data_IF_718020030717
#
_entry.id   IF_718020030717
#
_cell.length_a   1.000
_cell.length_b   1.000
_cell.length_c   1.000
_cell.angle_alpha   90.00
_cell.angle_beta   90.00
_cell.angle_gamma   90.00
#
_symmetry.space_group_name_H-M   'P 1'
#
loop_
_entity.id
_entity.type
_entity.pdbx_description
1 polymer ?
#
# COMPACT_ATOMS: atom_id res chain seq x y z
N UNK A 1 12.15 -13.05 -18.89
CA UNK A 1 11.05 -12.75 -18.07
C UNK A 1 9.69 -12.90 -18.35
N UNK A 2 9.02 -13.84 -17.81
CA UNK A 2 7.14 -13.47 -18.17
C UNK A 2 6.56 -13.35 -16.43
N UNK A 3 5.98 -11.86 -16.59
CA UNK A 3 5.86 -11.45 -15.07
C UNK A 3 4.25 -11.25 -15.41
N UNK A 4 3.44 -12.12 -14.86
CA UNK A 4 1.79 -11.42 -14.74
C UNK A 4 1.66 -10.55 -13.90
N UNK A 5 0.58 -9.73 -13.82
CA UNK A 5 0.53 -8.66 -12.97
C UNK A 5 -1.26 -8.52 -13.29
N UNK A 6 -1.66 -8.55 -11.67
CA UNK A 6 -3.03 -8.09 -11.34
C UNK A 6 -3.02 -6.94 -10.98
N UNK A 7 -4.56 -6.21 -11.11
CA UNK A 7 -4.57 -4.37 -10.67
C UNK A 7 -3.50 -3.81 -11.53
N UNK A 8 -2.86 -4.43 -12.57
CA UNK A 8 -1.90 -3.57 -14.29
C UNK A 8 -2.80 -1.85 -13.88
N UNK A 9 -4.21 -1.80 -14.00
CA UNK A 9 -4.63 -0.77 -14.58
C UNK A 9 -5.03 0.48 -12.85
N UNK A 10 -4.19 -0.27 -11.83
CA UNK A 10 -4.51 0.90 -10.59
C UNK A 10 -3.49 1.47 -10.68
N UNK A 11 -3.07 2.60 -9.40
CA UNK A 11 -2.23 3.75 -9.58
C UNK A 11 -1.12 3.16 -9.32
N UNK A 12 -0.56 2.11 -9.17
CA UNK A 12 0.90 1.21 -8.72
C UNK A 12 0.75 0.43 -10.04
N UNK A 13 0.10 -0.34 -10.29
CA UNK A 13 0.13 -1.51 -11.47
C UNK A 13 0.85 -0.48 -12.60
N UNK A 14 -0.39 0.63 -13.15
CA UNK A 14 0.25 1.50 -14.41
C UNK A 14 1.57 1.71 -14.56
N UNK A 15 2.28 2.55 -13.31
CA UNK A 15 3.66 2.50 -12.89
C UNK A 15 4.53 1.56 -13.23
N UNK A 16 4.35 0.49 -12.24
CA UNK A 16 4.72 -0.94 -12.36
C UNK A 16 4.96 -1.73 -14.25
N UNK A 17 3.51 -1.47 -14.58
CA UNK A 17 3.89 -2.00 -16.49
C UNK A 17 4.44 -1.22 -17.09
N UNK A 18 4.58 0.53 -16.62
CA UNK A 18 5.63 1.15 -17.75
C UNK A 18 6.86 0.78 -17.18
N UNK A 19 7.51 0.59 -16.35
CA UNK A 19 8.77 0.09 -15.73
C UNK A 19 9.09 -1.41 -16.24
N UNK A 20 8.13 -2.23 -16.15
CA UNK A 20 8.38 -3.83 -16.99
C UNK A 20 8.32 -3.84 -18.28
N UNK A 21 7.66 -2.44 -18.77
CA UNK A 21 7.74 -3.05 -20.52
C UNK A 21 7.27 -4.38 -21.17
N UNK A 22 7.67 -4.99 -22.00
CA UNK A 22 7.29 -6.38 -23.08
C UNK A 22 7.37 -7.63 -21.64
N UNK A 23 8.19 -7.25 -20.97
CA UNK A 23 7.85 -8.63 -19.83
C UNK A 23 6.80 -8.41 -19.21
N UNK A 24 6.02 -7.95 -18.83
CA UNK A 24 5.14 -8.07 -18.09
C UNK A 24 3.66 -7.72 -18.90
N UNK A 25 2.74 -8.88 -18.63
CA UNK A 25 1.38 -9.50 -18.76
C UNK A 25 0.32 -8.88 -17.68
N UNK A 26 -0.76 -8.10 -18.23
CA UNK A 26 -1.56 -7.87 -17.22
C UNK A 26 -2.88 -8.81 -17.64
N UNK A 27 -3.18 -9.04 -16.21
CA UNK A 27 -4.11 -10.52 -15.88
C UNK A 27 -5.04 -9.67 -14.97
N UNK A 28 -6.55 -9.76 -15.52
CA UNK A 28 -7.58 -9.70 -14.55
C UNK A 28 -7.50 -10.46 -13.23
N UNK A 29 -8.01 -10.09 -12.38
CA UNK A 29 -8.15 -10.79 -11.18
C UNK A 29 -9.41 -11.88 -10.78
N UNK A 30 -10.40 -11.12 -11.96
CA UNK A 30 -11.68 -11.13 -12.10
C UNK A 30 -12.32 -12.19 -13.08
N UNK A 31 -11.06 -12.13 -13.81
CA UNK A 31 -11.48 -13.11 -14.92
C UNK A 31 -10.79 -14.36 -15.48
N UNK A 32 -9.94 -14.97 -16.45
CA UNK A 32 -9.75 -15.72 -16.76
C UNK A 32 -7.80 -15.62 -16.52
N UNK A 33 -7.61 -16.51 -15.38
CA UNK A 33 -6.52 -16.42 -14.81
C UNK A 33 -5.08 -17.91 -15.64
N UNK A 34 -5.23 -17.71 -17.24
CA UNK A 34 -4.66 -18.76 -17.48
C UNK A 34 -3.28 -18.29 -18.00
N UNK A 35 -3.09 -16.65 -17.81
CA UNK A 35 -1.65 -16.11 -18.14
C UNK A 35 -0.95 -16.18 -16.09
N UNK A 36 -1.49 -16.46 -15.40
CA UNK A 36 -0.54 -17.07 -14.16
C UNK A 36 0.38 -17.79 -14.35
N UNK A 37 -0.42 -18.90 -14.94
CA UNK A 37 0.14 -20.50 -15.01
C UNK A 37 1.27 -20.12 -16.30
N UNK A 38 2.97 -20.36 -16.10
CA UNK A 38 3.25 -20.46 -16.71
C UNK A 38 4.54 -18.91 -16.41
N UNK A 39 3.95 -18.06 -15.79
CA UNK A 39 4.44 -16.68 -15.53
C UNK A 39 5.82 -17.38 -14.38
N UNK A 40 7.00 -16.52 -14.34
CA UNK A 40 7.86 -16.85 -13.97
C UNK A 40 8.04 -15.95 -12.48
N UNK A 41 6.99 -15.38 -12.54
CA UNK A 41 6.74 -14.28 -11.60
C UNK A 41 5.57 -13.22 -11.76
N UNK A 42 4.67 -13.95 -10.30
CA UNK A 42 3.21 -13.17 -10.64
C UNK A 42 3.45 -11.84 -9.41
N UNK A 43 2.46 -10.77 -9.85
CA UNK A 43 2.31 -9.60 -8.97
C UNK A 43 0.84 -9.46 -8.75
N UNK A 44 0.80 -9.22 -7.83
CA UNK A 44 -0.80 -9.25 -7.18
C UNK A 44 -1.03 -7.92 -6.96
N UNK A 45 -1.81 -7.08 -7.40
CA UNK A 45 -1.69 -5.61 -7.07
C UNK A 45 -3.23 -5.40 -7.01
N UNK A 46 -4.23 -6.63 -7.13
CA UNK A 46 -5.90 -5.89 -7.21
C UNK A 46 -6.51 -5.94 -5.80
N UNK A 47 -7.40 -5.12 -5.78
CA UNK A 47 -8.19 -5.14 -4.77
C UNK A 47 -9.51 -4.17 -4.49
N UNK A 48 -10.27 -4.11 -3.86
CA UNK A 48 -11.47 -3.41 -3.71
C UNK A 48 -10.76 -2.10 -3.37
N UNK A 49 -10.97 -0.53 -3.54
CA UNK A 49 -10.74 0.30 -3.39
C UNK A 49 -10.92 0.22 -1.93
N UNK A 50 -10.44 0.82 -0.35
CA UNK A 50 -10.67 0.94 0.79
C UNK A 50 -11.06 2.54 1.18
N UNK A 51 -11.24 3.77 0.02
CA UNK A 51 -11.06 4.98 0.18
C UNK A 51 -12.90 5.21 -0.37
N UNK A 52 -13.51 4.16 0.51
CA UNK A 52 -15.21 4.37 0.21
C UNK A 52 -15.94 4.31 1.54
N UNK A 53 -17.25 5.06 1.43
CA UNK A 53 -17.77 4.57 3.23
C UNK A 53 -18.11 3.28 3.12
N UNK A 54 -17.82 2.72 4.66
CA UNK A 54 -17.68 1.29 4.93
C UNK A 54 -19.22 1.05 5.53
N UNK A 55 -20.19 0.30 4.09
CA UNK A 55 -20.86 -0.33 4.84
C UNK A 55 -20.46 -2.01 4.86
N UNK A 56 -21.49 -2.66 5.14
CA UNK A 56 -20.99 -4.07 5.34
C UNK A 56 -20.79 -4.64 4.02
N UNK A 57 -21.51 -4.70 2.99
CA UNK A 57 -21.50 -4.95 1.56
C UNK A 57 -19.70 -4.48 1.24
N UNK A 58 -19.89 -3.17 1.28
CA UNK A 58 -18.41 -2.98 0.72
C UNK A 58 -16.70 -3.02 1.70
N UNK A 59 -17.13 -3.75 3.39
CA UNK A 59 -16.51 -4.52 3.97
C UNK A 59 -16.18 -5.75 3.57
N UNK A 60 -17.51 -6.23 3.00
CA UNK A 60 -17.45 -7.70 2.22
C UNK A 60 -16.55 -7.83 1.06
N UNK A 61 -16.74 -6.66 0.31
CA UNK A 61 -16.19 -6.58 -1.21
C UNK A 61 -14.36 -6.50 -0.71
N UNK A 62 -14.38 -5.75 -0.05
CA UNK A 62 -12.90 -5.42 0.54
C UNK A 62 -12.25 -6.57 1.56
N UNK A 63 -13.23 -7.54 1.97
CA UNK A 63 -12.25 -9.22 2.40
C UNK A 63 -12.42 -9.72 0.90
N UNK A 64 -13.00 -9.56 0.43
CA UNK A 64 -13.28 -11.23 -0.20
C UNK A 64 -12.74 -10.85 -1.72
N UNK A 65 -11.90 -9.26 -2.04
CA UNK A 65 -11.50 -9.49 -3.63
C UNK A 65 -10.06 -9.27 -2.62
N UNK A 66 -9.51 -9.37 -1.64
CA UNK A 66 -8.12 -9.87 -1.48
C UNK A 66 -8.02 -11.40 -0.68
N UNK A 67 -8.99 -11.50 0.34
CA UNK A 67 -8.54 -12.80 0.56
C UNK A 67 -8.96 -14.34 -0.22
N UNK A 68 -10.12 -14.41 -0.99
CA UNK A 68 -10.71 -15.18 -1.80
C UNK A 68 -10.32 -14.62 -3.64
N UNK A 69 -9.79 -13.34 -3.98
CA UNK A 69 -9.44 -13.04 -4.67
C UNK A 69 -7.76 -13.39 -5.16
N UNK A 70 -6.74 -13.54 -3.82
CA UNK A 70 -5.63 -14.38 -3.48
C UNK A 70 -5.71 -15.65 -3.80
N UNK A 71 -6.78 -16.41 -2.98
CA UNK A 71 -6.90 -18.08 -2.70
C UNK A 71 -6.89 -18.36 -4.49
N UNK A 72 -7.65 -17.51 -5.08
CA UNK A 72 -7.66 -17.77 -6.80
C UNK A 72 -6.18 -17.65 -7.70
N UNK A 73 -5.60 -16.58 -7.00
CA UNK A 73 -3.91 -16.42 -7.88
C UNK A 73 -3.50 -17.67 -6.98
N UNK A 74 -3.31 -18.00 -6.17
CA UNK A 74 -2.19 -19.32 -5.38
C UNK A 74 -2.77 -20.05 -6.06
N UNK A 75 -4.34 -21.03 -6.56
CA UNK A 75 -4.79 -21.71 -7.09
C UNK A 75 -4.47 -21.88 -8.54
N UNK A 76 -4.73 -20.98 -9.33
CA UNK A 76 -4.08 -20.68 -11.02
C UNK A 76 -2.98 -20.98 -11.00
N UNK A 77 -1.28 -20.66 -9.83
CA UNK A 77 -0.25 -21.12 -9.68
C UNK A 77 0.26 -22.86 -9.70
N UNK A 78 -0.87 -23.36 -8.92
CA UNK A 78 -0.60 -24.92 -8.70
C UNK A 78 -0.21 -25.69 -10.22
N UNK A 79 -0.96 -25.26 -11.13
CA UNK A 79 -0.16 -26.30 -12.92
C UNK A 79 1.20 -25.84 -12.85
N UNK A 80 1.86 -24.71 -12.87
CA UNK A 80 3.17 -24.10 -13.09
C UNK A 80 3.82 -23.06 -12.08
N UNK A 81 4.11 -23.80 -10.75
CA UNK A 81 4.11 -22.56 -9.89
C UNK A 81 5.42 -21.13 -10.48
N UNK A 82 5.14 -20.10 -10.08
CA UNK A 82 6.14 -19.00 -10.40
C UNK A 82 7.29 -19.36 -9.70
N UNK A 83 8.19 -18.66 -9.92
CA UNK A 83 9.91 -18.92 -8.59
C UNK A 83 9.53 -17.70 -7.81
N UNK A 84 8.35 -16.39 -8.11
CA UNK A 84 8.11 -15.48 -7.36
C UNK A 84 6.49 -14.75 -7.06
N UNK A 85 6.27 -14.76 -5.79
CA UNK A 85 5.00 -14.09 -5.84
C UNK A 85 4.99 -13.12 -4.66
N UNK A 86 4.63 -11.56 -5.31
CA UNK A 86 5.26 -10.38 -4.66
C UNK A 86 3.38 -9.86 -4.29
N UNK A 87 2.79 -10.21 -3.39
CA UNK A 87 1.14 -9.73 -2.89
C UNK A 87 1.19 -8.52 -2.40
N UNK A 88 0.43 -7.61 -2.96
CA UNK A 88 0.29 -6.08 -2.12
C UNK A 88 -0.47 -6.44 -0.64
N UNK A 89 -0.53 -6.06 0.49
CA UNK A 89 -0.40 -6.04 1.57
C UNK A 89 -0.89 -4.11 1.81
N UNK A 90 -0.86 -3.82 3.61
CA UNK A 90 -1.09 -2.66 3.60
C UNK A 90 -0.48 -2.41 5.41
N UNK A 91 0.13 -1.53 5.57
CA UNK A 91 0.43 -1.16 6.71
C UNK A 91 -0.92 -1.03 7.72
N UNK A 92 -2.20 -0.96 7.07
CA UNK A 92 -3.43 -1.63 8.08
C UNK A 92 -3.75 -2.72 8.96
N UNK A 93 -2.59 -3.69 8.59
CA UNK A 93 -2.34 -4.59 9.20
C UNK A 93 -2.03 -4.17 11.06
N UNK A 94 -1.16 -3.23 10.98
CA UNK A 94 -0.66 -3.04 12.49
C UNK A 94 -1.71 -1.92 13.44
N UNK A 95 -2.97 -1.74 12.61
CA UNK A 95 -3.83 -0.39 13.15
C UNK A 95 -3.71 0.63 14.16
N UNK A 96 -4.03 1.55 14.88
CA UNK A 96 -3.34 2.31 15.24
C UNK A 96 -2.74 2.08 16.65
N UNK A 97 -1.02 2.43 16.87
CA UNK A 97 -0.31 2.32 17.83
C UNK A 97 0.38 3.24 18.34
N UNK A 98 -0.28 4.51 18.54
CA UNK A 98 0.62 5.88 19.33
C UNK A 98 1.89 6.23 18.48
N UNK A 99 2.65 6.15 19.38
CA UNK A 99 4.36 6.45 19.58
C UNK A 99 5.45 5.29 18.67
N UNK A 100 4.81 4.09 19.25
CA UNK A 100 5.44 2.56 18.90
C UNK A 100 5.80 2.69 17.59
N UNK A 101 7.54 2.47 17.57
CA UNK A 101 7.92 1.52 16.37
C UNK A 101 7.36 0.35 16.06
N UNK A 102 7.38 0.45 14.49
CA UNK A 102 6.22 -0.63 13.77
C UNK A 102 7.49 -1.11 13.03
N UNK A 103 7.68 -2.31 12.93
CA UNK A 103 8.72 -3.69 12.08
C UNK A 103 7.66 -4.43 11.67
N UNK A 104 8.05 -5.41 10.32
CA UNK A 104 7.70 -6.17 10.18
C UNK A 104 7.42 -7.23 11.18
N UNK A 105 8.04 -7.56 12.50
CA UNK A 105 8.29 -7.93 13.30
C UNK A 105 6.80 -7.98 14.36
N UNK A 106 6.66 -6.82 14.41
CA UNK A 106 5.67 -6.02 15.31
C UNK A 106 3.93 -6.72 14.67
N UNK A 107 3.65 -7.03 15.84
CA UNK A 107 2.13 -8.04 15.93
C UNK A 107 1.21 -7.54 15.10
N UNK A 108 -0.17 -7.65 14.93
CA UNK A 108 -1.09 -7.55 14.22
C UNK A 108 -2.10 -7.13 14.83
N UNK A 109 -2.93 -5.91 14.72
CA UNK A 109 -4.17 -5.18 15.40
C UNK A 109 -5.05 -6.23 14.80
N UNK A 110 -5.95 -6.03 15.95
CA UNK A 110 -7.64 -6.24 16.13
C UNK A 110 -8.46 -5.57 15.02
N UNK A 111 -9.33 -5.81 14.79
CA UNK A 111 -10.18 -5.22 13.96
C UNK A 111 -10.33 -5.32 12.43
N UNK A 112 -11.28 -4.66 11.80
CA UNK A 112 -11.66 -4.94 10.29
C UNK A 112 -10.37 -5.09 9.47
N UNK A 113 -9.41 -4.04 9.52
CA UNK A 113 -7.87 -3.99 8.57
C UNK A 113 -7.30 -4.87 8.93
N UNK A 114 -6.78 -4.87 10.37
CA UNK A 114 -5.41 -5.85 10.85
C UNK A 114 -6.42 -7.32 10.39
N UNK A 115 -7.21 -7.90 10.67
CA UNK A 115 -7.97 -9.32 10.56
C UNK A 115 -7.92 -9.27 8.65
N UNK A 116 -8.35 -8.24 7.67
CA UNK A 116 -8.23 -8.55 6.39
C UNK A 116 -6.81 -8.90 6.44
N UNK A 117 -5.82 -7.44 6.13
CA UNK A 117 -4.75 -8.10 6.39
C UNK A 117 -3.63 -9.38 6.72
N UNK A 118 -4.39 -9.83 7.67
CA UNK A 118 -4.06 -11.40 8.29
C UNK A 118 -4.26 -12.55 7.50
N UNK A 119 -5.40 -12.33 7.08
CA UNK A 119 -5.97 -13.47 6.30
C UNK A 119 -5.36 -13.29 4.59
N UNK A 120 -5.35 -12.26 4.41
CA UNK A 120 -4.71 -12.13 2.71
C UNK A 120 -3.44 -12.40 2.57
N UNK A 121 -2.33 -12.18 3.87
CA UNK A 121 -1.00 -12.36 3.79
C UNK A 121 -1.32 -14.03 4.24
N UNK A 122 -1.94 -14.81 4.60
CA UNK A 122 -1.93 -16.18 4.80
C UNK A 122 -2.51 -17.01 4.10
N UNK A 123 -3.52 -16.54 2.93
CA UNK A 123 -3.82 -16.40 2.16
C UNK A 123 -2.44 -16.40 0.35
N UNK A 124 -1.75 -15.43 0.82
CA UNK A 124 -0.54 -15.08 0.13
C UNK A 124 0.30 -16.49 -0.21
N UNK A 125 0.65 -16.50 1.45
CA UNK A 125 1.80 -17.72 1.77
C UNK A 125 1.79 -19.22 1.41
N UNK A 126 0.21 -19.26 1.19
CA UNK A 126 -0.10 -20.83 0.81
C UNK A 126 0.79 -20.89 -0.67
N UNK A 127 1.21 -20.12 -1.14
CA UNK A 127 2.11 -20.15 -2.71
C UNK A 127 3.49 -20.70 -1.89
N UNK A 128 3.64 -20.75 -0.84
CA UNK A 128 5.46 -21.45 -0.44
C UNK A 128 5.16 -22.78 -0.16
N UNK A 129 3.63 -23.16 -0.15
CA UNK A 129 3.99 -24.76 -0.59
C UNK A 129 4.33 -25.41 -1.98
N UNK A 130 4.51 -24.48 -2.79
CA UNK A 130 4.32 -24.48 -3.78
C UNK A 130 6.09 -24.51 -4.47
N UNK A 131 6.72 -24.20 -3.40
CA UNK A 131 8.00 -23.71 -3.76
C UNK A 131 8.54 -22.12 -3.97
N UNK A 132 7.02 -21.40 -4.03
CA UNK A 132 7.67 -20.01 -4.53
C UNK A 132 7.81 -19.04 -3.48
N UNK A 133 8.89 -18.21 -3.72
CA UNK A 133 9.38 -17.26 -3.18
C UNK A 133 8.27 -15.96 -2.90
N UNK A 134 7.60 -16.23 -1.41
CA UNK A 134 6.42 -14.87 -1.32
C UNK A 134 7.14 -13.93 -0.84
N UNK A 135 6.65 -12.78 -1.23
CA UNK A 135 7.07 -11.10 -0.63
C UNK A 135 5.35 -10.33 -0.46
N UNK A 136 5.05 -9.90 1.23
CA UNK A 136 3.53 -9.38 0.88
C UNK A 136 4.39 -7.95 1.27
N UNK A 137 3.89 -7.29 0.68
CA UNK A 137 4.38 -5.48 0.50
C UNK A 137 2.95 -4.69 1.54
N UNK A 138 3.58 -4.58 2.39
CA UNK A 138 2.17 -3.32 3.59
C UNK A 138 2.89 -2.02 3.04
N UNK A 139 2.04 -1.59 2.41
CA UNK A 139 1.82 -0.86 1.77
C UNK A 139 1.56 0.29 2.41
N UNK A 140 1.99 1.61 2.97
CA UNK A 140 1.69 2.46 3.45
C UNK A 140 0.94 3.70 2.40
N UNK A 141 0.97 4.69 3.00
CA UNK A 141 -0.11 5.93 2.07
C UNK A 141 0.93 6.01 1.04
N UNK A 142 1.07 5.78 -0.72
CA UNK A 142 1.46 6.06 -1.74
C UNK A 142 1.29 7.55 -2.37
N UNK A 143 2.14 8.11 -1.89
CA UNK A 143 2.44 9.59 -2.95
C UNK A 143 2.70 9.84 -4.57
N UNK A 144 2.02 10.08 -5.17
CA UNK A 144 1.61 10.16 -6.83
C UNK A 144 0.90 10.82 -7.67
N UNK A 145 0.87 11.25 -8.53
CA UNK A 145 0.00 12.13 -9.46
C UNK A 145 -0.97 10.78 -9.56
N UNK A 146 -2.46 11.29 -9.00
CA UNK A 146 -3.33 10.61 -8.91
C UNK A 146 -3.67 10.04 -7.63
N UNK A 147 -4.49 8.72 -7.44
CA UNK A 147 -4.47 7.84 -6.00
C UNK A 147 -4.90 8.94 -4.81
N UNK A 148 -4.61 8.51 -3.88
CA UNK A 148 -4.83 8.89 -2.14
C UNK A 148 -4.57 10.45 -2.37
N UNK A 149 -3.70 10.81 -2.55
CA UNK A 149 -2.99 11.77 -2.29
C UNK A 149 -3.99 13.35 -2.66
N UNK A 150 -4.34 12.87 -4.51
CA UNK A 150 -5.03 14.21 -5.00
C UNK A 150 -6.48 14.20 -4.06
N UNK A 151 -7.10 13.17 -3.64
CA UNK A 151 -8.16 13.41 -2.82
C UNK A 151 -7.85 14.07 -1.56
N UNK A 152 -6.56 13.86 -0.74
CA UNK A 152 -6.20 14.89 0.64
C UNK A 152 -6.01 15.90 0.03
N UNK A 153 -5.53 16.54 -1.39
CA UNK A 153 -4.90 17.90 -1.55
C UNK A 153 -6.45 18.81 -1.86
N UNK A 154 -6.93 17.96 -2.39
CA UNK A 154 -8.69 19.00 -2.74
C UNK A 154 -8.97 19.91 -1.68
N UNK A 155 -8.84 20.07 -0.48
CA UNK A 155 -9.27 20.87 1.13
C UNK A 155 -7.81 21.65 0.89
N UNK A 156 -6.82 21.15 0.88
CA UNK A 156 -5.86 22.01 0.51
C UNK A 156 -5.72 23.63 -0.54
N UNK A 157 -6.30 23.01 -1.79
CA UNK A 157 -6.81 23.63 -2.76
C UNK A 157 -7.55 24.59 -2.47
N UNK A 158 -8.33 23.81 -1.81
CA UNK A 158 -9.99 25.14 -1.71
C UNK A 158 -8.99 26.26 -0.35
N UNK A 159 -8.20 26.33 0.32
CA UNK A 159 -7.83 26.75 1.23
C UNK A 159 -8.37 26.69 2.33
N UNK A 160 -8.92 24.83 2.84
CA UNK A 160 -9.50 24.66 3.72
C UNK A 160 -8.80 23.58 5.15
N UNK A 161 -7.59 23.05 3.79
CA UNK A 161 -6.51 22.55 4.34
C UNK A 161 -6.16 22.29 5.44
N UNK A 162 -6.18 21.15 6.78
CA UNK A 162 -5.14 21.54 8.01
C UNK A 162 -5.19 20.05 8.65
N UNK A 163 -4.47 20.13 9.87
CA UNK A 163 -4.52 19.15 10.77
C UNK A 163 -5.19 18.42 11.29
N UNK A 164 -5.25 16.67 11.17
CA UNK A 164 -6.13 16.41 11.64
C UNK A 164 -6.42 16.10 13.15
N UNK A 165 -7.14 16.37 13.94
CA UNK A 165 -7.35 16.70 15.34
C UNK A 165 -6.31 17.40 15.98
N UNK A 166 -4.90 16.64 17.02
CA UNK A 166 -3.96 17.64 17.62
C UNK A 166 -3.00 17.22 16.21
N UNK A 167 -2.82 16.48 15.25
CA UNK A 167 -1.83 16.39 14.42
C UNK A 167 -0.52 15.63 14.82
N UNK A 168 -0.27 14.66 16.26
CA UNK A 168 0.58 14.01 16.43
C UNK A 168 0.72 12.43 15.78
N UNK A 169 -0.90 11.96 14.92
CA UNK A 169 -0.61 10.65 14.73
C UNK A 169 0.52 10.66 13.67
N UNK A 170 1.11 9.56 13.67
CA UNK A 170 1.94 9.22 12.26
C UNK A 170 1.50 8.84 11.46
N UNK A 171 2.45 9.16 10.29
CA UNK A 171 1.74 8.61 8.70
C UNK A 171 2.84 7.68 8.20
N UNK A 172 2.31 6.45 7.79
CA UNK A 172 3.12 5.73 7.34
C UNK A 172 3.42 5.93 5.41
N UNK A 173 3.77 6.64 5.08
CA UNK A 173 4.03 7.04 3.73
C UNK A 173 5.12 6.34 2.37
N UNK A 174 4.89 6.35 1.11
CA UNK A 174 5.86 6.21 0.30
C UNK A 174 5.63 6.56 -0.86
N UNK A 175 6.38 7.44 -1.37
CA UNK A 175 6.85 7.94 -2.85
C UNK A 175 6.31 6.92 -3.69
N UNK A 176 6.23 6.78 -5.10
CA UNK A 176 5.11 5.40 -5.80
C UNK A 176 6.43 5.05 -6.41
N UNK A 177 7.22 5.77 -7.46
CA UNK A 177 8.96 5.25 -7.53
C UNK A 177 9.30 4.35 -6.67
N UNK A 178 9.33 4.87 -5.37
CA UNK A 178 10.05 3.65 -4.12
C UNK A 178 8.61 2.57 -4.07
N UNK A 179 7.84 2.86 -4.37
CA UNK A 179 6.85 1.69 -3.95
C UNK A 179 6.57 0.58 -5.25
N UNK A 180 6.92 1.28 -6.63
CA UNK A 180 7.68 0.01 -7.40
C UNK A 180 8.75 -0.32 -7.32
N UNK A 181 9.30 0.22 -7.41
CA UNK A 181 11.27 -0.16 -6.91
C UNK A 181 11.45 -1.19 -5.99
N UNK A 182 10.57 -0.89 -5.07
CA UNK A 182 10.64 -2.34 -3.93
C UNK A 182 9.94 -3.65 -4.91
N UNK A 183 8.58 -3.31 -5.73
CA UNK A 183 8.26 -4.53 -6.27
C UNK A 183 9.27 -5.01 -6.95
N UNK A 184 9.81 -4.37 -7.68
CA UNK A 184 11.40 -4.33 -8.89
C UNK A 184 12.10 -5.16 -8.08
N UNK A 185 12.61 -4.82 -6.92
CA UNK A 185 13.61 -5.32 -5.99
C UNK A 185 13.51 -6.49 -4.70
N UNK A 186 11.76 -7.11 -4.75
CA UNK A 186 10.68 -8.51 -4.62
C UNK A 186 11.03 -9.30 -5.45
N UNK A 187 10.91 -8.77 -7.03
CA UNK A 187 11.32 -9.57 -8.11
C UNK A 187 12.82 -10.28 -7.72
N UNK A 188 13.91 -9.43 -8.09
CA UNK A 188 15.20 -9.62 -8.55
C UNK A 188 16.03 -10.53 -7.23
N UNK A 189 15.68 -9.44 -5.83
CA UNK A 189 16.31 -10.05 -4.62
C UNK A 189 15.67 -11.12 -4.39
N UNK A 190 16.58 -12.36 -3.82
CA UNK A 190 16.03 -13.17 -3.11
C UNK A 190 16.48 -12.97 -1.93
N UNK A 191 17.16 -11.71 -1.44
CA UNK A 191 16.83 -11.61 0.20
C UNK A 191 15.62 -11.44 0.96
N UNK A 192 14.40 -10.83 -0.17
CA UNK A 192 13.06 -10.38 0.44
C UNK A 192 12.79 -11.83 0.59
N UNK A 193 11.75 -12.22 1.64
CA UNK A 193 11.08 -13.17 1.68
C UNK A 193 9.48 -12.39 2.89
N UNK A 194 8.83 -13.35 3.26
CA UNK A 194 7.48 -13.02 3.82
C UNK A 194 7.10 -10.81 3.98
N UNK A 195 6.88 -10.81 4.75
CA UNK A 195 6.31 -9.41 5.31
C UNK A 195 7.28 -8.14 4.81
N UNK A 196 7.43 -6.99 3.79
CA UNK A 196 7.96 -6.34 3.91
C UNK A 196 7.41 -4.83 3.88
N UNK A 197 7.56 -3.95 4.95
CA UNK A 197 7.33 -2.75 4.59
C UNK A 197 7.46 -1.69 3.83
N UNK A 198 6.13 -1.70 2.65
CA UNK A 198 6.47 -0.57 1.91
C UNK A 198 6.24 0.96 2.55
N UNK A 199 7.10 1.49 2.88
CA UNK A 199 7.03 2.92 3.41
C UNK A 199 8.42 3.72 3.18
N UNK A 200 8.48 4.97 3.37
CA UNK A 200 9.41 5.63 3.29
C UNK A 200 10.25 5.55 4.88
N UNK A 201 11.74 5.26 4.65
CA UNK A 201 12.37 5.43 5.90
C UNK A 201 12.55 6.35 6.97
N UNK A 202 11.86 7.42 6.55
CA UNK A 202 11.40 8.72 7.56
C UNK A 202 9.84 8.83 7.67
N UNK A 203 9.22 8.46 8.71
CA UNK A 203 7.62 8.48 9.08
C UNK A 203 7.77 9.97 9.57
N UNK A 204 6.62 10.53 9.38
CA UNK A 204 6.36 12.11 9.76
C UNK A 204 4.52 12.06 10.59
N UNK A 205 4.87 13.07 11.46
CA UNK A 205 3.08 13.04 11.78
C UNK A 205 2.67 13.73 11.01
N UNK A 206 1.24 13.36 11.76
CA UNK A 206 0.44 14.17 10.59
C UNK A 206 0.63 15.85 10.37
N UNK A 207 0.61 16.58 11.46
CA UNK A 207 0.92 17.78 11.61
C UNK A 207 2.37 18.39 10.51
N UNK A 208 3.37 17.38 10.76
CA UNK A 208 4.57 17.80 9.66
C UNK A 208 4.01 17.11 8.26
N UNK A 209 3.15 16.23 7.79
CA UNK A 209 2.52 15.89 6.80
C UNK A 209 2.01 17.13 6.63
N UNK A 210 0.82 18.05 7.10
CA UNK A 210 0.00 19.18 6.86
C UNK A 210 0.94 20.19 6.02
N UNK A 211 1.52 20.69 7.28
CA UNK A 211 3.06 21.92 6.99
C UNK A 211 3.47 21.39 5.51
N UNK A 212 4.33 20.43 5.39
CA UNK A 212 4.57 19.69 4.09
C UNK A 212 3.93 20.07 2.69
N UNK A 213 2.56 19.63 2.84
CA UNK A 213 1.90 19.34 1.64
C UNK A 213 1.62 20.62 1.71
N UNK A 214 0.95 21.64 1.77
CA UNK A 214 0.59 23.15 1.95
C UNK A 214 2.10 23.94 1.73
N UNK A 215 2.80 23.66 2.07
CA UNK A 215 4.05 24.42 1.83
C UNK A 215 4.32 24.15 -0.11
N UNK A 216 4.10 22.75 -0.83
CA UNK A 216 4.45 22.24 -1.71
C UNK A 216 2.89 22.67 -2.76
N UNK A 217 1.97 22.64 -1.67
CA UNK A 217 1.02 23.24 -2.67
C UNK A 217 0.67 25.03 -2.92
N UNK A 218 1.64 25.55 -1.92
CA UNK A 218 1.41 27.30 -2.02
C UNK A 218 0.39 27.84 -1.65
N UNK A 219 -0.39 26.75 -0.33
CA UNK A 219 -1.66 26.77 0.09
C UNK A 219 -1.49 26.99 1.81
N UNK A 220 -2.13 28.07 2.67
CA UNK A 220 -2.60 28.22 3.82
C UNK A 220 -3.07 26.60 4.62
N UNK A 221 -2.70 26.23 6.05
CA UNK A 221 -3.33 25.07 6.25
C UNK A 221 -3.48 25.03 7.91
N UNK A 222 -4.11 26.39 7.79
CA UNK A 222 -4.52 27.12 9.09
C UNK A 222 -5.65 26.20 10.33
N UNK A 223 -6.81 25.59 9.35
CA UNK A 223 -7.93 25.33 10.46
C UNK A 223 -7.87 23.95 10.57
N UNK A 224 -7.59 23.14 11.84
CA UNK A 224 -7.93 22.08 12.43
C UNK A 224 -8.82 21.39 11.93
N UNK A 225 -8.95 19.57 10.96
CA UNK A 225 -10.34 18.86 10.78
C UNK A 225 -10.42 18.40 12.09
N UNK A 226 -11.55 18.44 12.16
CA UNK A 226 -11.89 17.86 13.62
C UNK A 226 -11.92 16.38 13.85
N UNK A 227 -11.78 15.30 14.33
CA UNK A 227 -12.08 13.98 14.05
C UNK A 227 -13.18 13.47 14.03
N UNK A 228 -14.67 14.15 14.48
CA UNK A 228 -15.64 13.78 14.40
C UNK A 228 -16.45 14.32 13.06
N UNK A 229 -15.66 14.87 12.90
CA UNK A 229 -16.46 15.96 10.86
C UNK A 229 -15.78 14.71 9.91
N UNK A 230 -14.73 14.14 9.93
CA UNK A 230 -14.15 13.38 8.91
C UNK A 230 -14.92 11.73 9.23
N UNK A 231 -15.37 11.60 10.85
CA UNK A 231 -16.53 10.34 10.89
C UNK A 231 -17.83 10.58 10.07
N UNK A 232 -17.79 11.87 10.47
CA UNK A 232 -19.23 11.79 9.82
C UNK A 232 -19.50 11.90 8.09
N UNK A 233 -18.36 12.36 7.87
CA UNK A 233 -18.31 12.47 6.02
C UNK A 233 -18.22 11.08 5.53
N UNK A 234 -16.91 10.29 6.15
CA UNK A 234 -16.81 9.05 5.84
C UNK A 234 -16.93 7.51 6.80
N UNK A 235 -17.47 7.97 7.55
CA UNK A 235 -17.96 6.63 8.70
C UNK A 235 -16.45 6.16 9.02
N UNK A 236 -17.08 4.74 9.16
CA UNK A 236 -15.76 3.99 9.91
C UNK A 236 -14.16 4.00 9.20
N UNK A 237 -14.72 4.32 7.65
CA UNK A 237 -13.38 4.47 6.67
C UNK A 237 -12.45 5.41 7.23
N UNK A 238 -12.97 6.78 8.00
CA UNK A 238 -12.02 7.84 9.02
C UNK A 238 -10.99 6.83 9.61
N UNK A 239 -11.21 6.11 10.19
CA UNK A 239 -9.94 5.61 10.67
C UNK A 239 -8.52 5.50 10.32
N UNK A 240 -8.84 4.79 8.80
CA UNK A 240 -7.59 5.30 8.10
C UNK A 240 -6.83 6.36 8.17
N UNK A 241 -7.78 7.33 8.30
CA UNK A 241 -7.01 8.71 8.10
C UNK A 241 -6.26 9.32 9.32
N UNK A 242 -6.59 9.08 10.83
CA UNK A 242 -6.45 9.36 11.68
C UNK A 242 -6.02 8.08 12.67
N UNK A 243 -5.62 7.32 12.04
CA UNK A 243 -4.90 5.97 13.07
C UNK A 243 -3.41 6.69 12.68
N UNK A 244 -2.66 5.90 14.02
CA UNK A 244 -1.32 6.49 14.15
C UNK A 244 -0.59 5.16 13.84
N UNK A 245 0.48 5.48 12.98
CA UNK A 245 1.44 4.12 12.61
C UNK A 245 2.86 4.67 12.49
N UNK A 246 3.91 4.30 13.09
CA UNK A 246 4.91 4.77 13.15
C UNK A 246 5.90 3.69 12.33
N UNK A 247 5.91 3.57 11.41
CA UNK A 247 6.27 2.05 10.63
C UNK A 247 7.66 2.50 9.99
N UNK A 248 8.52 1.61 9.84
CA UNK A 248 9.99 1.27 9.29
C UNK A 248 9.86 -0.20 8.42
N UNK A 249 10.89 0.48 7.02
CA UNK A 249 11.02 -0.31 6.34
C UNK A 249 12.51 -1.12 6.27
N UNK A 250 12.44 -2.09 7.74
CA UNK A 250 13.38 -2.52 7.80
C UNK A 250 13.80 -3.71 6.86
N UNK A 251 13.24 -4.77 6.56
CA UNK A 251 13.47 -5.15 5.26
C UNK A 251 13.79 -5.21 4.47
N UNK A 252 13.57 -3.85 4.07
CA UNK A 252 13.92 -3.68 2.48
C UNK A 252 15.67 -2.50 2.87
N UNK A 253 15.45 -1.67 4.10
CA UNK A 253 17.05 -1.53 4.58
C UNK A 253 17.89 -2.26 4.60
N UNK A 254 17.63 -3.60 5.28
CA UNK A 254 18.16 -4.74 5.01
C UNK A 254 19.05 -4.85 4.02
N UNK A 255 17.36 -5.31 2.89
CA UNK A 255 18.27 -5.89 1.36
C UNK A 255 19.17 -4.74 1.09
N UNK A 256 19.15 -3.74 1.07
CA UNK A 256 20.19 -2.51 0.62
C UNK A 256 19.48 -1.71 -0.29
N UNK A 257 18.14 -1.99 -0.10
CA UNK A 257 17.42 -0.64 -1.03
C UNK A 257 18.35 0.93 -1.00
N UNK A 258 17.60 1.52 -1.86
CA UNK A 258 18.60 2.79 -1.80
C UNK A 258 16.92 3.50 -2.43
N UNK A 259 16.12 4.19 -1.24
CA UNK A 259 14.98 4.87 -1.46
C UNK A 259 14.90 6.29 -2.43
N UNK A 260 14.83 6.73 -3.22
CA UNK A 260 14.60 7.58 -4.29
C UNK A 260 14.27 8.59 -3.76
N UNK A 261 13.04 8.83 -2.96
CA UNK A 261 12.38 9.90 -1.98
C UNK A 261 12.16 9.51 -0.31
N UNK A 262 13.39 9.74 0.45
CA UNK A 262 13.82 9.40 1.63
C UNK A 262 13.04 10.39 2.71
N UNK A 263 12.50 11.17 2.18
CA UNK A 263 11.89 12.17 2.89
C UNK A 263 10.61 13.21 2.32
N UNK A 264 10.00 13.32 2.94
CA UNK A 264 8.42 13.94 3.16
C UNK A 264 8.11 15.11 1.57
N UNK A 265 9.55 15.83 2.29
CA UNK A 265 9.64 17.34 1.32
C UNK A 265 9.47 17.22 -0.11
N UNK A 266 10.91 16.41 -0.47
CA UNK A 266 11.24 15.79 -2.14
C UNK A 266 10.25 15.09 -2.73
N UNK A 267 9.56 14.17 -2.09
CA UNK A 267 8.83 13.93 -2.36
C UNK A 267 6.98 14.36 -3.00
N UNK A 268 6.66 14.98 -1.61
CA UNK A 268 5.60 16.13 -2.33
C UNK A 268 5.70 17.37 -3.04
N UNK A 269 7.45 17.97 -3.30
CA UNK A 269 7.33 18.68 -4.57
C UNK A 269 7.58 17.66 -5.68
N UNK A 270 8.03 16.76 -5.74
CA UNK A 270 7.80 15.93 -7.12
C UNK A 270 6.37 15.76 -7.66
N UNK A 271 5.56 15.12 -6.37
CA UNK A 271 4.41 14.96 -6.99
C UNK A 271 3.16 16.13 -7.72
N UNK A 272 3.50 17.44 -6.47
CA UNK A 272 3.01 18.42 -7.35
C UNK A 272 3.51 19.47 -8.38
N UNK A 273 4.36 19.14 -8.94
CA UNK A 273 5.18 19.32 -9.83
C UNK A 273 4.65 19.47 -11.07
#
# INVERSE_FOLDING_TARGET
>A
MKIAVTGATGFIGKQLMANLGGDAVAVSARGDLKEIAGADVVVHLAGEPVSQRWTKEVREKIRSSRVEGTRRIVDAMRADPPQVFVCASAVGYYGSRGDELLTESSAPAHGFLGEVCVEWEAEARNAEELGTRVVCLRNGLVLGKGGGLEKMMLPFKLGVGGKIGDGKQWMAWIHLDDAVGLIELAISSPKLRGPVNATAPNPVTNAEFTRELAAALHRPAIFPVPKFALHLLYGDMAQIVYASQRVMPEAAVRAGYQFRFPNLKEALLDVVS
#
